data_IF_646348839205
#
_entry.id   IF_646348839205
#
_cell.length_a   1.000
_cell.length_b   1.000
_cell.length_c   1.000
_cell.angle_alpha   90.00
_cell.angle_beta   90.00
_cell.angle_gamma   90.00
#
_symmetry.space_group_name_H-M   'P 1'
#
loop_
_entity.id
_entity.type
_entity.pdbx_description
1 polymer ?
#
# COMPACT_ATOMS: atom_id res chain seq x y z
N UNK A 1 6.53 -4.61 -7.20
CA UNK A 1 6.01 -5.65 -8.19
C UNK A 1 6.78 -5.12 -9.77
N UNK A 2 8.06 -5.37 -10.12
CA UNK A 2 8.42 -5.45 -11.57
C UNK A 2 7.37 -5.71 -12.61
N UNK A 3 7.91 -5.41 -13.42
CA UNK A 3 7.23 -5.92 -14.93
C UNK A 3 6.78 -7.00 -15.37
N UNK A 4 7.34 -8.25 -14.79
CA UNK A 4 7.49 -9.68 -14.95
C UNK A 4 7.02 -9.70 -13.30
N UNK A 5 6.42 -8.99 -12.81
CA UNK A 5 5.50 -9.85 -11.37
C UNK A 5 6.60 -10.10 -10.46
N UNK A 6 7.76 -9.65 -10.53
CA UNK A 6 9.04 -10.02 -9.42
C UNK A 6 8.66 -9.11 -8.43
N UNK A 7 9.57 -9.81 -7.14
CA UNK A 7 9.36 -8.92 -6.01
C UNK A 7 10.41 -9.23 -4.71
N UNK A 8 11.37 -10.07 -5.16
CA UNK A 8 12.77 -10.34 -4.83
C UNK A 8 13.72 -10.84 -5.15
N UNK A 9 15.22 -10.54 -4.90
CA UNK A 9 16.21 -11.21 -5.34
C UNK A 9 17.39 -11.36 -4.35
N UNK A 10 17.77 -12.43 -4.15
CA UNK A 10 19.22 -12.55 -2.70
C UNK A 10 18.60 -12.45 -1.63
N UNK A 11 17.18 -12.43 -1.01
CA UNK A 11 16.70 -12.17 0.13
C UNK A 11 16.79 -10.99 0.52
N UNK A 12 16.44 -9.89 -0.48
CA UNK A 12 16.27 -8.55 -0.37
C UNK A 12 15.18 -8.14 -1.96
N UNK A 13 14.96 -6.95 -1.74
CA UNK A 13 14.16 -6.06 -2.96
C UNK A 13 14.55 -5.89 -3.69
N UNK A 14 14.07 -5.42 -5.36
CA UNK A 14 15.72 -6.20 -6.32
C UNK A 14 15.62 -4.45 -6.50
N UNK A 15 15.14 -3.44 -6.27
CA UNK A 15 14.72 -1.83 -6.38
C UNK A 15 14.95 -1.38 -5.26
N UNK A 16 15.67 0.08 -5.04
CA UNK A 16 15.78 1.04 -4.24
C UNK A 16 14.75 2.16 -4.12
N UNK A 17 13.13 2.26 -4.10
CA UNK A 17 12.70 3.30 -3.78
C UNK A 17 12.59 4.35 -2.57
N UNK A 18 13.05 4.99 -2.34
CA UNK A 18 12.69 5.73 -1.10
C UNK A 18 11.24 6.17 -0.63
N UNK A 19 10.49 6.28 -1.59
CA UNK A 19 9.16 6.71 -1.81
C UNK A 19 8.08 5.79 -1.72
N UNK A 20 8.58 4.89 -2.02
CA UNK A 20 7.90 3.48 -1.83
C UNK A 20 8.06 2.93 -0.22
N UNK A 21 9.32 3.39 0.57
CA UNK A 21 9.18 2.88 1.40
C UNK A 21 8.47 4.19 2.60
N UNK A 22 8.87 5.44 2.05
CA UNK A 22 8.14 6.29 2.90
C UNK A 22 6.80 5.73 3.24
N UNK A 23 6.03 5.35 1.66
CA UNK A 23 4.56 5.35 1.44
C UNK A 23 4.05 4.02 2.26
N UNK A 24 5.13 2.80 2.23
CA UNK A 24 4.48 1.43 2.88
C UNK A 24 4.79 1.89 4.50
N UNK A 25 5.89 2.33 5.11
CA UNK A 25 6.22 3.21 6.18
C UNK A 25 4.32 4.02 6.97
N UNK A 26 3.70 4.56 5.44
CA UNK A 26 3.18 5.71 6.26
C UNK A 26 1.48 4.61 6.08
N UNK A 27 1.04 3.68 5.08
CA UNK A 27 -0.28 3.06 5.12
C UNK A 27 -0.41 1.76 6.22
N UNK A 28 1.07 1.44 6.65
CA UNK A 28 1.37 0.40 7.63
C UNK A 28 1.18 0.60 8.86
N UNK A 29 1.17 2.36 8.89
CA UNK A 29 1.22 2.77 10.63
C UNK A 29 -0.17 3.65 10.62
N UNK A 30 -0.39 4.22 9.72
CA UNK A 30 -1.75 4.86 9.74
C UNK A 30 -2.76 4.25 10.55
N UNK A 31 -3.60 4.81 11.38
CA UNK A 31 -4.56 4.42 11.96
C UNK A 31 -5.98 5.03 11.79
N UNK A 32 -7.05 5.26 11.61
CA UNK A 32 -7.86 5.88 12.14
C UNK A 32 -8.76 6.49 13.70
N UNK A 33 -8.12 5.35 14.34
CA UNK A 33 -7.71 5.56 15.70
C UNK A 33 -6.60 5.64 16.40
N UNK A 34 -6.46 6.42 16.63
CA UNK A 34 -5.22 6.82 17.39
C UNK A 34 -4.56 6.39 18.63
N UNK A 35 -6.04 5.41 19.33
CA UNK A 35 -5.72 4.59 20.21
C UNK A 35 -5.37 3.00 19.52
N UNK A 36 -5.77 2.90 18.34
CA UNK A 36 -5.34 1.48 18.08
C UNK A 36 -3.92 1.42 17.64
N UNK A 37 -3.79 0.49 16.99
CA UNK A 37 -2.16 -0.15 16.25
C UNK A 37 -2.47 -1.42 15.38
N UNK A 38 -1.69 -0.92 13.76
CA UNK A 38 -1.91 -2.04 12.63
C UNK A 38 -0.74 -2.74 13.16
N UNK A 39 -1.68 -3.86 12.76
CA UNK A 39 -0.32 -5.58 12.44
C UNK A 39 0.65 -5.22 11.37
N UNK A 40 1.49 -6.02 11.13
CA UNK A 40 2.21 -6.25 10.17
C UNK A 40 2.88 -8.18 10.19
N UNK A 41 2.10 -8.82 8.90
CA UNK A 41 2.02 -10.17 9.32
C UNK A 41 3.53 -10.36 8.32
N UNK A 42 4.33 -11.22 8.47
CA UNK A 42 5.35 -11.70 7.46
C UNK A 42 5.88 -13.20 7.85
N UNK A 43 6.67 -13.68 6.66
CA UNK A 43 7.32 -15.04 6.52
C UNK A 43 8.95 -14.66 7.11
N UNK A 44 9.27 -15.93 7.79
CA UNK A 44 10.53 -15.98 8.48
C UNK A 44 11.41 -14.77 7.40
N UNK A 45 11.74 -15.00 5.84
CA UNK A 45 12.91 -14.40 5.23
C UNK A 45 12.41 -13.23 4.85
N UNK A 46 11.30 -13.27 4.88
CA UNK A 46 11.07 -11.18 5.03
C UNK A 46 11.59 -10.63 6.44
N UNK A 47 11.37 -11.24 7.20
CA UNK A 47 11.72 -10.70 8.47
C UNK A 47 13.45 -10.94 8.65
N UNK A 48 14.04 -11.54 8.00
CA UNK A 48 15.33 -11.69 7.49
C UNK A 48 16.16 -10.82 6.93
N UNK A 49 15.09 -10.18 5.84
CA UNK A 49 15.50 -9.27 4.75
C UNK A 49 15.46 -7.89 5.40
N UNK A 50 14.96 -7.15 6.76
CA UNK A 50 14.72 -5.80 7.65
C UNK A 50 16.28 -5.81 8.11
N UNK A 51 16.65 -4.78 7.99
CA UNK A 51 17.88 -4.15 8.37
C UNK A 51 17.31 -4.33 10.10
N UNK A 52 18.21 -5.01 11.07
CA UNK A 52 18.51 -5.13 12.32
C UNK A 52 17.39 -4.30 13.11
N UNK A 53 18.11 -2.61 12.35
CA UNK A 53 17.56 -1.65 13.26
C UNK A 53 16.28 -1.47 13.11
N UNK A 54 15.24 -1.91 12.35
CA UNK A 54 13.97 -1.65 12.08
C UNK A 54 13.15 -2.75 12.61
N UNK A 55 13.76 -3.97 13.02
CA UNK A 55 13.28 -4.93 13.63
C UNK A 55 13.08 -5.00 15.29
N UNK A 56 11.84 -4.92 15.57
CA UNK A 56 10.98 -5.04 14.93
C UNK A 56 10.18 -3.60 14.43
N UNK A 57 9.08 -3.78 13.34
CA UNK A 57 8.92 -2.72 12.67
C UNK A 57 8.38 -1.91 13.90
N UNK A 58 8.80 -0.08 13.69
CA UNK A 58 8.32 0.58 15.05
C UNK A 58 6.81 1.15 14.52
N UNK A 59 6.14 1.41 15.76
CA UNK A 59 4.66 1.95 15.59
C UNK A 59 3.49 0.67 15.02
N UNK A 60 4.08 -0.74 15.30
CA UNK A 60 3.30 -1.78 14.55
C UNK A 60 3.47 -3.01 15.30
N UNK A 61 2.23 -3.85 15.65
CA UNK A 61 2.79 -5.08 16.14
C UNK A 61 2.95 -6.12 14.80
N UNK A 62 4.03 -6.66 15.07
CA UNK A 62 4.87 -7.49 14.28
C UNK A 62 4.64 -9.01 14.22
N UNK A 63 4.38 -9.55 13.46
CA UNK A 63 3.88 -11.12 13.53
C UNK A 63 4.60 -11.68 12.20
N UNK A 64 5.44 -12.86 12.87
CA UNK A 64 6.70 -13.40 12.14
C UNK A 64 5.82 -14.79 11.69
N UNK A 65 5.61 -15.06 10.68
CA UNK A 65 5.38 -16.91 10.47
C UNK A 65 6.63 -17.23 10.64
N UNK A 66 6.73 -18.55 11.30
CA UNK A 66 7.62 -19.38 11.33
C UNK A 66 7.39 -20.70 12.05
N UNK A 67 8.24 -21.80 11.69
CA UNK A 67 8.30 -23.02 12.68
C UNK A 67 9.28 -23.30 13.37
N UNK A 68 10.72 -22.60 12.75
CA UNK A 68 11.92 -22.15 13.78
C UNK A 68 12.17 -21.69 14.24
N UNK A 69 11.41 -20.64 14.10
CA UNK A 69 12.02 -19.03 14.92
C UNK A 69 11.26 -19.17 16.58
N UNK A 70 12.38 -19.35 17.09
CA UNK A 70 11.98 -19.13 18.77
C UNK A 70 11.19 -17.86 18.96
N UNK A 71 9.72 -17.91 20.25
CA UNK A 71 9.45 -16.55 20.39
C UNK A 71 10.44 -15.77 21.44
N UNK A 72 10.29 -14.68 20.86
CA UNK A 72 10.88 -13.65 21.89
C UNK A 72 9.74 -12.75 22.70
N UNK A 73 10.58 -12.76 23.65
CA UNK A 73 9.27 -11.90 24.92
C UNK A 73 9.84 -10.41 24.13
N UNK A 74 8.72 -9.81 23.45
CA UNK A 74 8.59 -8.71 23.06
C UNK A 74 6.97 -8.47 22.63
N UNK A 75 6.86 -7.13 23.14
CA UNK A 75 5.38 -6.77 23.43
C UNK A 75 5.14 -6.54 21.72
N UNK A 76 5.77 -6.06 21.16
CA UNK A 76 5.40 -5.90 19.71
C UNK A 76 5.77 -6.86 18.75
N UNK A 77 6.21 -8.04 18.91
CA UNK A 77 6.48 -8.93 18.04
C UNK A 77 6.10 -10.79 18.33
N UNK A 78 5.28 -10.72 17.73
CA UNK A 78 4.53 -12.41 17.83
C UNK A 78 5.41 -13.09 17.24
N UNK A 79 5.56 -14.42 17.47
CA UNK A 79 5.79 -15.52 16.36
C UNK A 79 4.90 -16.80 16.44
N UNK A 80 4.31 -17.18 15.46
CA UNK A 80 3.33 -17.76 15.25
C UNK A 80 3.76 -18.40 14.06
N UNK A 81 3.36 -20.04 13.89
CA UNK A 81 3.69 -21.36 13.22
C UNK A 81 2.75 -21.16 12.01
N UNK A 82 0.92 -20.67 11.83
CA UNK A 82 0.61 -20.12 10.42
C UNK A 82 0.10 -19.25 10.31
N UNK A 83 -0.75 -18.92 9.35
CA UNK A 83 -1.16 -17.64 9.38
C UNK A 83 -2.87 -18.04 10.40
N UNK A 84 -3.59 -19.18 10.62
CA UNK A 84 -4.97 -19.40 10.65
C UNK A 84 -4.19 -19.09 12.37
N UNK A 85 -3.10 -19.33 13.21
CA UNK A 85 -2.76 -18.99 15.09
C UNK A 85 -2.90 -18.13 14.63
N UNK A 86 -2.05 -17.19 14.16
CA UNK A 86 -1.78 -15.61 14.30
C UNK A 86 -2.92 -14.97 14.06
N UNK A 87 -3.89 -15.38 13.20
CA UNK A 87 -5.42 -14.64 13.35
C UNK A 87 -5.81 -14.80 14.42
N UNK A 88 -6.19 -15.90 14.99
CA UNK A 88 -6.53 -16.95 15.88
C UNK A 88 -6.40 -16.27 17.61
N UNK A 89 -5.25 -15.62 17.39
CA UNK A 89 -4.54 -14.79 18.45
C UNK A 89 -4.89 -13.09 18.56
N UNK A 90 -4.88 -13.12 17.09
CA UNK A 90 -5.51 -11.41 17.22
C UNK A 90 -6.93 -11.12 17.26
N UNK A 91 -7.53 -12.18 17.13
CA UNK A 91 -9.02 -11.99 17.49
C UNK A 91 -9.05 -12.03 19.00
N UNK A 92 -8.21 -12.66 19.84
CA UNK A 92 -8.49 -12.94 21.07
C UNK A 92 -8.66 -11.25 22.10
N UNK A 93 -9.74 -10.92 23.19
CA UNK A 93 -9.92 -10.15 23.71
C UNK A 93 -8.66 -9.25 23.84
N UNK A 94 -7.68 -10.23 24.10
CA UNK A 94 -5.99 -9.37 24.37
C UNK A 94 -5.56 -8.12 23.50
N UNK A 95 -6.15 -8.96 22.28
CA UNK A 95 -5.58 -7.63 20.62
C UNK A 95 -6.76 -7.12 20.09
N UNK A 96 -8.02 -7.71 20.02
CA UNK A 96 -9.36 -7.77 19.10
C UNK A 96 -9.62 -6.10 19.14
N UNK A 97 -9.65 -5.50 20.22
CA UNK A 97 -9.73 -3.89 20.48
C UNK A 97 -9.02 -3.19 20.28
N UNK A 98 -7.71 -3.63 20.11
CA UNK A 98 -6.54 -2.27 19.91
C UNK A 98 -6.18 -2.44 18.26
N UNK A 99 -6.26 -3.25 17.38
CA UNK A 99 -6.22 -3.74 16.61
C UNK A 99 -6.75 -3.13 15.36
N UNK A 100 -6.53 -2.37 14.32
CA UNK A 100 -7.52 -1.56 13.27
C UNK A 100 -7.18 -2.53 12.02
N UNK A 101 -5.92 -2.69 11.38
CA UNK A 101 -5.75 -3.41 10.09
C UNK A 101 -4.43 -4.01 10.34
N UNK A 102 -4.73 -5.72 9.87
CA UNK A 102 -4.12 -6.62 9.81
C UNK A 102 -3.51 -6.86 8.34
N UNK A 103 -2.16 -6.47 7.93
CA UNK A 103 -1.24 -5.93 7.14
C UNK A 103 -0.18 -7.22 6.32
N UNK A 104 -0.51 -8.02 5.38
CA UNK A 104 0.31 -9.17 4.76
C UNK A 104 1.17 -8.38 4.18
N UNK A 105 2.86 -8.49 4.57
CA UNK A 105 4.10 -7.75 3.92
C UNK A 105 5.15 -9.04 3.38
N UNK A 106 3.83 -10.08 3.47
CA UNK A 106 4.78 -11.03 2.20
C UNK A 106 5.88 -12.15 3.23
N UNK A 107 7.14 -12.80 2.57
CA UNK A 107 6.63 -12.58 1.23
C UNK A 107 6.10 -13.80 0.31
N UNK A 108 6.14 -14.21 -1.16
CA UNK A 108 5.64 -14.99 -1.94
C UNK A 108 4.74 -15.90 -1.18
N UNK A 109 5.28 -17.08 -0.09
CA UNK A 109 4.59 -17.68 0.48
C UNK A 109 3.34 -17.33 1.13
N UNK A 110 3.37 -15.96 2.10
CA UNK A 110 2.80 -15.70 3.03
C UNK A 110 1.50 -14.52 2.11
N UNK A 111 1.94 -14.30 1.08
CA UNK A 111 0.94 -13.49 -0.09
C UNK A 111 0.28 -14.56 -0.19
N UNK A 112 0.64 -15.59 -0.65
CA UNK A 112 -0.36 -17.06 -1.59
C UNK A 112 -1.14 -17.32 -0.47
N UNK A 113 -1.01 -17.78 1.20
CA UNK A 113 -2.11 -17.82 2.07
C UNK A 113 -2.71 -16.60 2.29
N UNK A 114 -2.58 -15.05 1.80
CA UNK A 114 -3.27 -14.08 2.14
C UNK A 114 -4.15 -14.29 0.91
N UNK A 115 -4.20 -14.42 -0.27
CA UNK A 115 -4.73 -14.51 -1.56
C UNK A 115 -5.89 -15.89 -1.18
N UNK A 116 -5.41 -17.12 -0.73
CA UNK A 116 -6.65 -18.19 -0.35
C UNK A 116 -7.22 -17.80 0.76
N UNK A 117 -7.29 -17.11 2.27
CA UNK A 117 -7.51 -16.49 2.80
C UNK A 117 -9.14 -15.74 2.18
N UNK A 118 -10.47 -16.25 3.16
CA UNK A 118 -11.63 -15.33 3.37
C UNK A 118 -11.54 -13.99 3.74
N UNK A 119 -10.42 -13.61 4.50
CA UNK A 119 -10.14 -12.43 5.04
C UNK A 119 -9.23 -11.41 4.56
N UNK A 120 -9.49 -12.04 3.02
CA UNK A 120 -8.26 -11.03 2.36
C UNK A 120 -9.83 -9.97 1.52
N UNK A 121 -9.52 -8.39 1.48
CA UNK A 121 -10.42 -7.88 1.09
C UNK A 121 -9.45 -6.86 0.19
N UNK A 122 -8.38 -6.33 0.24
CA UNK A 122 -7.65 -5.77 -0.85
C UNK A 122 -6.28 -6.06 -1.02
N UNK A 123 -5.61 -6.07 -2.28
CA UNK A 123 -4.59 -6.14 -2.25
C UNK A 123 -3.17 -4.67 -2.82
N UNK A 124 -2.71 -4.14 -1.84
CA UNK A 124 -1.71 -2.57 -2.28
C UNK A 124 -0.78 -3.22 -2.92
N UNK A 125 -0.61 -2.72 -4.19
CA UNK A 125 0.61 -2.97 -5.31
C UNK A 125 1.25 -2.08 -5.63
N UNK A 126 2.33 -1.88 -5.24
CA UNK A 126 3.33 -0.36 -6.24
C UNK A 126 3.75 -1.51 -7.16
N UNK A 127 3.62 -1.20 -7.99
CA UNK A 127 3.68 -1.87 -9.80
C UNK A 127 5.16 -0.70 -9.71
N UNK A 128 6.51 -1.45 -10.63
CA UNK A 128 7.84 -0.90 -10.53
C UNK A 128 7.88 -0.87 -12.02
N UNK A 129 8.27 -0.25 -12.49
CA UNK A 129 9.00 -0.19 -14.11
C UNK A 129 9.68 -0.61 -14.23
N UNK A 130 10.02 -1.87 -14.82
CA UNK A 130 11.65 -2.36 -15.49
C UNK A 130 11.48 -4.07 -14.85
N UNK A 131 12.26 -4.66 -15.57
CA UNK A 131 12.84 -6.39 -14.83
C UNK A 131 13.94 -5.90 -14.34
N UNK A 132 14.07 -6.36 -12.72
CA UNK A 132 15.18 -7.07 -11.94
C UNK A 132 15.88 -7.78 -11.94
N UNK A 133 15.18 -8.55 -12.60
CA UNK A 133 15.98 -10.25 -12.87
C UNK A 133 15.48 -10.71 -11.13
N UNK A 134 14.34 -10.44 -11.00
CA UNK A 134 14.01 -10.84 -9.68
C UNK A 134 13.66 -12.63 -9.34
N UNK A 135 14.19 -12.91 -8.38
CA UNK A 135 14.32 -14.87 -8.59
C UNK A 135 13.02 -15.14 -7.80
N UNK A 136 12.44 -14.00 -7.48
CA UNK A 136 11.01 -14.39 -6.21
C UNK A 136 10.08 -13.73 -7.16
N UNK A 137 8.98 -14.03 -7.16
CA UNK A 137 7.86 -13.37 -8.33
C UNK A 137 6.49 -13.82 -7.34
N UNK A 138 5.90 -12.30 -7.36
CA UNK A 138 4.50 -12.58 -6.53
C UNK A 138 3.43 -13.49 -7.05
N UNK A 139 2.57 -13.91 -6.20
CA UNK A 139 1.70 -15.30 -6.64
C UNK A 139 0.80 -15.04 -7.76
N UNK A 140 0.19 -16.29 -8.28
CA UNK A 140 -1.00 -15.88 -9.70
C UNK A 140 -1.97 -15.73 -8.30
N UNK A 141 -2.76 -14.57 -9.68
CA UNK A 141 -3.60 -13.76 -8.79
C UNK A 141 -5.15 -13.85 -10.07
N UNK A 142 -6.30 -14.44 -9.48
CA UNK A 142 -7.24 -14.30 -10.42
C UNK A 142 -7.93 -13.23 -10.82
N UNK A 143 -7.72 -12.49 -11.76
CA UNK A 143 -7.59 -10.61 -11.12
C UNK A 143 -9.31 -10.58 -11.35
N UNK A 144 -10.41 -11.37 -12.01
CA UNK A 144 -11.22 -11.20 -12.12
C UNK A 144 -12.13 -11.18 -10.76
N UNK A 145 -11.97 -11.16 -9.75
CA UNK A 145 -12.14 -11.07 -8.40
C UNK A 145 -11.96 -9.99 -7.60
N UNK A 146 -11.06 -9.05 -8.43
CA UNK A 146 -10.67 -7.67 -7.68
C UNK A 146 -11.20 -6.66 -9.06
N UNK A 147 -11.53 -5.30 -8.39
CA UNK A 147 -11.79 -4.35 -9.03
C UNK A 147 -11.03 -3.24 -8.57
N UNK A 148 -10.32 -2.72 -9.89
CA UNK A 148 -9.41 -1.80 -9.72
C UNK A 148 -10.23 -0.65 -9.00
N UNK A 149 -9.09 0.52 -8.37
CA UNK A 149 -9.83 1.28 -7.69
C UNK A 149 -8.74 2.56 -8.19
N UNK A 150 -9.11 3.66 -8.67
CA UNK A 150 -8.42 4.45 -9.69
C UNK A 150 -8.51 5.65 -8.82
N UNK A 151 -9.34 5.67 -7.54
CA UNK A 151 -9.48 7.37 -6.72
C UNK A 151 -8.83 7.35 -5.68
N UNK A 152 -7.59 6.55 -5.34
CA UNK A 152 -6.36 6.81 -4.72
C UNK A 152 -5.50 7.85 -4.93
N UNK A 153 -5.54 9.05 -4.90
CA UNK A 153 -4.65 10.32 -4.72
C UNK A 153 -3.07 9.86 -4.32
N UNK A 154 -2.84 8.54 -4.60
CA UNK A 154 -1.17 8.37 -4.88
C UNK A 154 -0.64 9.41 -5.24
N UNK A 155 0.06 10.12 -4.64
CA UNK A 155 0.48 11.23 -5.31
C UNK A 155 1.82 10.65 -6.50
N UNK A 156 1.41 11.59 -7.39
CA UNK A 156 2.08 11.49 -8.46
C UNK A 156 3.27 11.57 -8.67
N UNK A 157 4.21 10.69 -7.87
CA UNK A 157 5.31 10.13 -7.27
C UNK A 157 6.81 9.95 -8.56
N UNK A 158 6.51 10.79 -8.99
CA UNK A 158 7.99 10.72 -10.29
C UNK A 158 9.09 10.32 -9.80
N UNK A 159 9.36 8.74 -9.34
CA UNK A 159 10.44 8.47 -10.33
C UNK A 159 9.58 6.75 -10.62
N UNK A 160 8.81 7.20 -11.80
CA UNK A 160 8.58 5.95 -12.74
C UNK A 160 7.31 4.98 -11.89
N UNK A 161 6.07 5.76 -12.21
CA UNK A 161 4.51 5.37 -11.63
C UNK A 161 4.50 4.61 -10.49
N UNK A 162 3.75 4.54 -9.39
CA UNK A 162 3.30 3.92 -8.61
C UNK A 162 1.41 3.89 -8.46
N UNK A 163 0.89 3.21 -8.79
CA UNK A 163 -0.26 2.55 -8.27
C UNK A 163 -0.51 2.21 -7.03
N UNK A 164 -1.75 1.87 -5.91
CA UNK A 164 -1.48 1.96 -4.90
C UNK A 164 -3.10 1.35 -4.66
N UNK A 165 -3.35 -0.07 -4.20
CA UNK A 165 -4.73 -0.06 -3.91
C UNK A 165 -5.29 -1.13 -1.86
N UNK A 166 -5.74 -0.08 -1.59
CA UNK A 166 -5.76 -0.11 0.08
C UNK A 166 -6.86 -0.96 0.99
N UNK A 167 -6.66 -2.03 1.65
CA UNK A 167 -7.80 -2.71 2.31
C UNK A 167 -8.49 -2.45 3.89
N UNK A 168 -9.22 -2.65 4.51
CA UNK A 168 -9.61 -1.99 5.56
C UNK A 168 -10.55 -3.31 6.05
N UNK A 169 -10.37 -3.74 7.20
CA UNK A 169 -11.43 -4.93 7.70
C UNK A 169 -12.87 -4.21 8.97
N UNK A 170 -13.46 -4.54 7.88
CA UNK A 170 -15.25 -4.38 8.79
C UNK A 170 -15.91 -5.74 9.55
N UNK A 171 -16.16 -5.78 10.59
CA UNK A 171 -17.18 -6.92 10.65
C UNK A 171 -18.15 -7.62 9.82
N UNK A 172 -17.99 -9.02 9.75
CA UNK A 172 -19.53 -9.72 9.23
C UNK A 172 -20.54 -9.33 9.56
N UNK A 173 -21.07 -8.20 8.82
CA UNK A 173 -22.82 -7.79 8.53
C UNK A 173 -22.89 -6.50 7.75
N UNK A 174 -23.01 -5.60 6.93
CA UNK A 174 -22.86 -4.87 6.89
C UNK A 174 -22.18 -4.16 6.04
N UNK A 175 -22.27 -4.14 4.52
CA UNK A 175 -21.43 -3.33 3.59
C UNK A 175 -21.47 -2.05 4.05
N UNK A 176 -20.89 -1.58 4.76
CA UNK A 176 -20.70 -0.12 5.18
C UNK A 176 -19.87 0.83 3.72
N UNK A 177 -20.63 0.68 2.41
CA UNK A 177 -19.99 1.40 1.10
C UNK A 177 -20.58 3.16 1.76
N UNK A 178 -18.87 3.63 2.01
CA UNK A 178 -19.37 5.31 2.77
C UNK A 178 -19.53 6.05 1.02
N UNK A 179 -21.27 6.37 0.81
CA UNK A 179 -21.92 6.83 -0.36
C UNK A 179 -20.94 8.16 0.23
N UNK A 180 -20.47 8.56 -0.78
CA UNK A 180 -20.52 10.44 -0.56
C UNK A 180 -21.80 10.96 -1.57
N UNK A 181 -22.19 11.21 -1.52
CA UNK A 181 -23.37 12.15 -2.15
C UNK A 181 -23.26 13.33 -2.41
N UNK A 182 -23.04 13.73 -3.60
CA UNK A 182 -22.37 15.22 -4.16
C UNK A 182 -24.11 16.26 -3.93
N UNK A 183 -24.12 16.94 -3.34
CA UNK A 183 -24.81 18.40 -3.43
C UNK A 183 -23.92 19.36 -3.37
N UNK A 184 -23.76 20.36 -4.32
CA UNK A 184 -24.21 21.87 -4.55
C UNK A 184 -23.18 22.27 -3.71
N UNK A 185 -22.21 22.70 -4.24
CA UNK A 185 -21.82 24.96 -4.38
C UNK A 185 -21.27 24.18 -5.65
N UNK A 186 -21.57 24.71 -6.65
CA UNK A 186 -21.49 25.40 -8.21
C UNK A 186 -21.00 26.65 -7.96
N UNK A 187 -19.67 26.93 -8.47
CA UNK A 187 -19.63 27.93 -8.55
C UNK A 187 -18.73 27.86 -9.70
N UNK A 188 -18.97 28.05 -11.17
CA UNK A 188 -18.34 28.57 -12.17
C UNK A 188 -17.14 29.14 -12.19
N UNK A 189 -16.04 28.38 -12.89
CA UNK A 189 -15.57 29.36 -13.92
C UNK A 189 -14.91 28.69 -15.06
N UNK A 190 -15.35 29.37 -16.31
CA UNK A 190 -14.66 29.29 -17.42
C UNK A 190 -13.27 29.76 -17.92
N UNK A 191 -12.70 28.83 -18.64
CA UNK A 191 -11.56 29.58 -19.55
C UNK A 191 -10.26 29.85 -19.23
N UNK A 192 -9.54 29.10 -19.40
CA UNK A 192 -7.37 29.31 -19.68
C UNK A 192 -6.97 28.80 -20.43
N UNK A 193 -7.22 29.05 -21.79
CA UNK A 193 -5.94 29.20 -22.81
C UNK A 193 -5.82 28.15 -23.55
N UNK A 194 -6.22 27.99 -25.43
CA UNK A 194 -5.77 28.04 -26.19
C UNK A 194 -4.41 28.40 -26.51
N UNK A 195 -3.11 27.46 -27.11
CA UNK A 195 -2.21 27.76 -27.97
C UNK A 195 -2.38 26.84 -29.21
N UNK A 196 -3.10 28.12 -29.74
CA UNK A 196 -2.76 28.46 -31.58
C UNK A 196 -2.40 29.38 -31.78
N UNK A 197 -1.15 29.17 -32.57
CA UNK A 197 -0.46 30.70 -32.71
C UNK A 197 -1.11 30.80 -34.34
N UNK A 198 -1.37 32.48 -34.23
CA UNK A 198 -1.51 33.30 -35.80
C UNK A 198 -1.43 34.69 -35.58
N UNK A 199 -0.46 35.42 -36.53
CA UNK A 199 -0.32 37.04 -36.46
C UNK A 199 -1.28 37.49 -37.39
N UNK A 200 -1.18 38.14 -37.54
CA UNK A 200 -2.13 39.15 -38.64
C UNK A 200 -1.93 40.28 -38.02
N UNK A 201 -1.22 41.64 -38.41
CA UNK A 201 -1.34 43.25 -39.47
C UNK A 201 -2.17 43.83 -38.30
N UNK A 202 -1.50 45.26 -38.33
CA UNK A 202 -2.05 46.52 -38.41
C UNK A 202 -2.29 47.40 -37.67
N UNK A 203 -1.97 48.93 -37.73
CA UNK A 203 -2.40 50.19 -37.88
C UNK A 203 -2.82 50.44 -36.42
N UNK A 204 -2.27 52.02 -36.10
CA UNK A 204 -1.25 53.12 -36.09
C UNK A 204 -1.39 53.83 -35.14
N UNK A 205 -0.51 54.70 -34.86
CA UNK A 205 -0.55 56.36 -34.90
C UNK A 205 -0.63 56.28 -32.98
N UNK A 206 0.18 57.17 -32.66
CA UNK A 206 0.28 58.06 -31.77
C UNK A 206 1.40 58.99 -32.08
N UNK A 207 1.02 60.12 -32.57
CA UNK A 207 1.96 61.30 -32.96
C UNK A 207 3.44 61.86 -32.12
N UNK A 208 3.89 63.05 -32.33
CA UNK A 208 4.97 63.80 -31.26
C UNK A 208 6.02 63.06 -31.08
N UNK A 209 6.84 63.22 -31.41
CA UNK A 209 7.80 64.36 -31.42
C UNK A 209 8.98 64.64 -32.51
N UNK A 210 9.35 66.30 -33.06
CA UNK A 210 10.35 66.23 -33.60
C UNK A 210 11.35 66.10 -35.11
#
# INVERSE_FOLDING_TARGET
>A
MDSKNGIGKGNDIPWRLRKDMAHFSMMTKKTSDENRVNVVIMGRKCWDSLPAKFRPLPGRINVVLSRTMTPQKSENLIVSRSLEEAVELLQSDQYRSRIETIWNIGGREIYALGLQSPLLHKLVITRVQGDFDAEVRFPDVEWKHFEKNDDFDGTEIEENALATLTVTMGDAAEVATATVTLHELGLVDEDCSRMTVSNRDGEGQKAEEG
#
